data_IF_755414581271
#
_entry.id   IF_755414581271
#
_cell.length_a   1.000
_cell.length_b   1.000
_cell.length_c   1.000
_cell.angle_alpha   90.00
_cell.angle_beta   90.00
_cell.angle_gamma   90.00
#
_symmetry.space_group_name_H-M   'P 1'
#
loop_
_entity.id
_entity.type
_entity.pdbx_description
1 polymer ?
#
# COMPACT_ATOMS: atom_id res chain seq x y z
N UNK A 1 30.86 18.03 16.49
CA UNK A 1 29.12 18.42 16.52
C UNK A 1 29.53 17.90 15.27
N UNK A 2 28.03 16.46 15.28
CA UNK A 2 27.69 15.82 14.42
C UNK A 2 26.22 15.22 14.33
N UNK A 3 25.08 16.49 13.95
CA UNK A 3 24.12 17.20 14.12
C UNK A 3 23.66 15.35 13.28
N UNK A 4 22.92 14.57 14.17
CA UNK A 4 22.18 13.08 14.03
C UNK A 4 20.46 13.90 13.83
N UNK A 5 20.49 14.23 12.45
CA UNK A 5 19.42 14.19 11.89
C UNK A 5 18.57 13.01 11.70
N UNK A 6 17.84 12.91 12.88
CA UNK A 6 17.02 11.84 13.11
C UNK A 6 15.85 11.92 12.24
N UNK A 7 15.57 11.22 10.88
CA UNK A 7 14.83 10.69 9.96
C UNK A 7 14.14 9.95 10.46
N UNK A 8 12.64 10.88 11.21
CA UNK A 8 11.72 9.57 11.27
C UNK A 8 11.18 9.72 10.02
N UNK A 9 11.72 8.53 9.34
CA UNK A 9 11.26 7.27 8.35
C UNK A 9 9.90 7.17 9.16
N UNK A 10 8.44 8.71 8.74
CA UNK A 10 7.21 8.29 8.77
C UNK A 10 6.73 6.68 8.23
N UNK A 11 7.50 5.95 8.50
CA UNK A 11 6.57 4.36 7.93
C UNK A 11 5.33 4.66 8.33
N UNK A 12 4.66 5.06 7.52
CA UNK A 12 2.88 4.60 8.24
C UNK A 12 3.04 3.46 7.83
N UNK A 13 3.41 2.66 9.44
CA UNK A 13 2.55 1.63 9.40
C UNK A 13 0.86 1.59 9.59
N UNK A 14 0.20 1.86 8.69
CA UNK A 14 -0.92 1.23 8.41
C UNK A 14 -1.32 0.38 8.34
N UNK A 15 -1.30 -0.20 9.92
CA UNK A 15 -2.44 -1.75 10.09
C UNK A 15 -3.25 -1.08 9.35
N UNK A 16 -3.85 -2.50 8.79
CA UNK A 16 -5.54 -2.16 8.02
C UNK A 16 -6.26 -2.64 9.10
N UNK A 17 -6.61 -1.49 10.28
CA UNK A 17 -7.66 -1.77 10.59
C UNK A 17 -9.00 -1.53 9.79
N UNK A 18 -9.73 -2.25 9.59
CA UNK A 18 -11.27 -2.46 8.72
C UNK A 18 -11.78 -3.84 9.07
N UNK A 19 -12.86 -3.91 9.78
CA UNK A 19 -13.08 -4.49 10.65
C UNK A 19 -14.14 -5.10 9.59
N UNK A 20 -13.73 -6.58 8.95
CA UNK A 20 -14.51 -7.47 8.12
C UNK A 20 -15.34 -8.27 9.15
N UNK A 21 -16.35 -8.10 9.42
CA UNK A 21 -17.58 -8.64 10.49
C UNK A 21 -17.65 -10.16 10.06
N UNK A 22 -17.29 -10.91 8.98
CA UNK A 22 -17.15 -11.99 8.55
C UNK A 22 -15.30 -12.95 8.06
N UNK A 23 -14.65 -12.39 8.99
CA UNK A 23 -13.25 -13.73 8.76
C UNK A 23 -13.12 -13.37 9.88
N UNK A 24 -12.84 -14.80 10.45
CA UNK A 24 -12.75 -15.69 12.02
C UNK A 24 -10.96 -15.25 12.04
N UNK A 25 -10.55 -15.03 10.93
CA UNK A 25 -8.49 -15.24 10.70
C UNK A 25 -8.20 -14.10 11.59
N UNK A 26 -8.97 -12.97 11.60
CA UNK A 26 -8.87 -11.81 12.24
C UNK A 26 -7.61 -11.31 12.81
N UNK A 27 -6.78 -12.11 14.40
CA UNK A 27 -6.00 -11.84 15.18
C UNK A 27 -4.27 -12.59 14.66
N UNK A 28 -4.43 -13.57 14.11
CA UNK A 28 -3.11 -14.16 13.88
C UNK A 28 -2.89 -13.71 12.74
N UNK A 29 -3.27 -13.43 11.36
CA UNK A 29 -2.94 -12.81 10.20
C UNK A 29 -2.35 -11.62 10.44
N UNK A 30 -3.74 -11.21 11.38
CA UNK A 30 -3.05 -8.97 11.48
C UNK A 30 -1.74 -9.38 11.98
N UNK A 31 -1.53 -10.02 13.04
CA UNK A 31 0.15 -10.04 13.94
C UNK A 31 1.06 -10.56 13.09
N UNK A 32 1.10 -11.87 11.81
CA UNK A 32 1.72 -11.89 11.34
C UNK A 32 2.22 -10.74 10.19
N UNK A 33 0.95 -10.22 9.95
CA UNK A 33 1.31 -9.02 8.65
C UNK A 33 1.87 -7.82 9.30
N UNK A 34 1.73 -7.66 10.63
CA UNK A 34 2.52 -6.49 11.35
C UNK A 34 3.56 -7.29 11.33
N UNK A 35 4.22 -8.29 11.74
CA UNK A 35 5.44 -8.59 11.97
C UNK A 35 6.23 -8.48 10.45
N UNK A 36 5.79 -8.74 9.64
CA UNK A 36 6.05 -9.41 8.45
C UNK A 36 6.52 -7.27 8.24
N UNK A 37 5.32 -6.58 8.17
CA UNK A 37 5.97 -5.17 7.51
C UNK A 37 7.27 -4.57 8.61
N UNK A 38 7.12 -5.06 9.91
CA UNK A 38 8.75 -4.69 10.41
C UNK A 38 9.86 -5.32 10.31
N UNK A 39 9.46 -6.55 9.74
CA UNK A 39 10.74 -6.76 9.55
C UNK A 39 11.28 -6.62 7.85
N UNK A 40 10.19 -5.81 6.97
CA UNK A 40 10.55 -5.40 5.69
C UNK A 40 11.10 -4.02 6.30
N UNK A 41 10.65 -3.19 7.68
CA UNK A 41 10.94 -1.83 7.67
C UNK A 41 12.67 -1.74 8.35
N UNK A 42 12.29 -3.19 8.70
CA UNK A 42 14.22 -3.85 9.46
C UNK A 42 15.63 -3.75 8.47
N UNK A 43 14.96 -4.43 7.31
CA UNK A 43 15.50 -4.65 6.11
C UNK A 43 16.12 -3.04 5.44
N UNK A 44 15.29 -2.37 4.97
CA UNK A 44 14.74 -1.24 4.03
C UNK A 44 15.99 -0.20 5.34
N UNK A 45 15.86 -0.11 6.45
CA UNK A 45 16.45 1.23 7.32
C UNK A 45 18.22 0.67 8.00
N UNK A 46 18.61 -0.34 7.35
CA UNK A 46 19.84 -0.84 7.54
C UNK A 46 20.84 -0.70 5.83
N UNK A 47 21.55 -0.11 6.04
CA UNK A 47 23.15 -0.26 4.97
C UNK A 47 22.99 -1.13 3.76
N UNK A 48 23.10 -1.09 2.71
CA UNK A 48 23.30 -0.11 2.09
C UNK A 48 21.85 0.59 1.47
N UNK A 49 20.63 0.16 2.35
CA UNK A 49 19.04 0.79 2.20
C UNK A 49 19.26 2.07 2.42
N UNK A 50 19.67 2.11 3.53
CA UNK A 50 18.90 3.01 4.37
C UNK A 50 19.76 4.70 3.67
N UNK A 51 18.76 5.50 3.58
CA UNK A 51 19.04 6.99 2.66
C UNK A 51 19.10 6.90 1.23
N UNK A 52 18.89 5.65 0.45
CA UNK A 52 19.61 5.50 -0.94
C UNK A 52 18.22 4.62 -1.17
N UNK A 53 17.49 4.05 -0.30
CA UNK A 53 15.72 3.69 -0.88
C UNK A 53 14.32 4.63 -0.19
N UNK A 54 13.35 4.23 -0.24
CA UNK A 54 12.52 5.22 0.64
C UNK A 54 11.46 3.48 -0.50
N UNK A 55 10.81 2.57 1.00
CA UNK A 55 9.83 1.84 0.39
C UNK A 55 8.77 1.78 1.55
N UNK A 56 7.13 1.86 1.17
CA UNK A 56 6.41 1.45 1.53
C UNK A 56 5.99 0.08 1.30
N UNK A 57 5.71 -0.64 2.65
CA UNK A 57 5.27 -1.96 2.21
C UNK A 57 3.77 -2.54 2.93
N UNK A 58 2.60 -2.71 1.73
CA UNK A 58 1.87 -3.74 2.17
C UNK A 58 1.86 -4.89 2.42
N UNK A 59 1.41 -5.71 3.52
CA UNK A 59 1.68 -6.84 3.64
C UNK A 59 -0.15 -6.87 3.37
N UNK A 60 -0.66 -8.51 3.33
CA UNK A 60 -1.57 -9.49 3.25
C UNK A 60 -1.62 -10.54 3.03
N UNK A 61 -1.28 -11.38 4.21
CA UNK A 61 -1.87 -12.93 3.67
C UNK A 61 -0.22 -13.57 2.98
N UNK A 62 0.92 -13.27 3.46
CA UNK A 62 2.18 -13.17 3.40
C UNK A 62 2.42 -12.68 1.64
N UNK A 63 1.29 -12.48 1.35
CA UNK A 63 1.55 -10.95 -0.01
C UNK A 63 2.25 -9.82 -0.10
N UNK A 64 2.90 -9.26 -0.41
CA UNK A 64 3.89 -7.89 -0.09
C UNK A 64 3.60 -7.00 -1.78
N UNK A 65 3.24 -6.16 -1.31
CA UNK A 65 3.34 -4.85 -2.25
C UNK A 65 4.35 -3.98 -1.37
N UNK A 66 5.44 -3.96 -2.52
CA UNK A 66 6.39 -2.61 -2.08
C UNK A 66 6.44 -1.93 -3.17
N UNK A 67 6.02 -0.08 -2.39
CA UNK A 67 5.71 0.62 -3.11
C UNK A 67 6.88 1.60 -2.89
N UNK A 68 7.82 2.61 -3.80
CA UNK A 68 8.55 3.57 -3.95
C UNK A 68 9.58 3.47 -4.64
N UNK A 69 10.67 4.26 -3.71
CA UNK A 69 11.98 4.28 -4.87
C UNK A 69 13.22 3.71 -4.27
N UNK A 70 14.08 3.08 -5.15
CA UNK A 70 15.23 3.10 -5.12
C UNK A 70 16.24 3.77 -5.86
N UNK A 71 17.61 4.61 -5.51
CA UNK A 71 18.33 5.18 -6.80
C UNK A 71 18.86 4.55 -7.60
N UNK A 72 19.32 3.02 -7.43
CA UNK A 72 19.66 1.98 -8.81
C UNK A 72 18.97 0.52 -8.64
N UNK A 73 19.06 -0.03 -9.74
CA UNK A 73 18.36 -1.18 -9.54
C UNK A 73 18.70 -2.41 -9.21
N UNK A 74 20.78 -1.91 -8.97
CA UNK A 74 21.39 -3.30 -8.02
C UNK A 74 20.95 -3.14 -6.63
N UNK A 75 20.43 -1.60 -6.12
CA UNK A 75 19.88 -1.92 -5.03
C UNK A 75 18.23 -2.00 -4.91
N UNK A 76 17.33 -1.87 -5.78
CA UNK A 76 16.33 -2.53 -5.93
C UNK A 76 16.16 -3.89 -5.83
N UNK A 77 17.03 -4.96 -6.35
CA UNK A 77 17.42 -6.21 -6.69
C UNK A 77 17.63 -7.06 -5.54
N UNK A 78 18.64 -6.44 -4.90
CA UNK A 78 19.47 -6.86 -3.70
C UNK A 78 18.68 -6.72 -2.52
N UNK A 79 17.60 -5.41 -2.29
CA UNK A 79 16.44 -5.09 -1.29
C UNK A 79 15.77 -6.39 -1.40
N UNK A 80 14.54 -6.15 -3.03
CA UNK A 80 13.70 -7.49 -3.30
C UNK A 80 14.13 -8.54 -2.49
N UNK A 81 15.22 -9.61 -2.73
CA UNK A 81 16.07 -10.21 -2.61
C UNK A 81 16.23 -10.69 -1.45
N UNK A 82 16.58 -10.14 -0.46
CA UNK A 82 16.70 -9.94 0.94
C UNK A 82 15.59 -9.96 1.40
N UNK A 83 14.29 -8.96 1.27
CA UNK A 83 13.05 -8.94 1.87
C UNK A 83 12.15 -10.51 1.40
N UNK A 84 12.77 -11.43 0.26
CA UNK A 84 11.73 -12.50 0.18
C UNK A 84 12.57 -13.75 0.68
N UNK A 85 13.69 -13.33 1.17
CA UNK A 85 14.37 -14.35 2.55
C UNK A 85 13.62 -14.49 3.97
N UNK A 86 12.88 -13.33 3.66
CA UNK A 86 11.92 -13.10 5.05
C UNK A 86 10.83 -14.19 5.34
N UNK A 87 11.10 -15.10 6.15
CA UNK A 87 9.90 -15.95 6.70
C UNK A 87 8.20 -15.31 6.71
N UNK A 88 7.64 -16.25 6.05
CA UNK A 88 6.58 -15.61 5.77
C UNK A 88 6.22 -14.76 4.46
N UNK A 89 7.20 -14.73 3.70
CA UNK A 89 6.77 -14.30 2.38
C UNK A 89 6.79 -15.27 1.77
N UNK A 90 5.51 -14.63 0.74
CA UNK A 90 5.37 -15.72 -0.34
C UNK A 90 5.41 -15.01 -1.68
N UNK A 91 4.66 -14.41 -1.77
CA UNK A 91 4.35 -13.13 -3.14
C UNK A 91 5.17 -12.30 -3.22
N UNK A 92 6.10 -11.36 -3.76
CA UNK A 92 6.28 -10.04 -3.69
C UNK A 92 5.54 -9.23 -5.25
N UNK A 93 4.99 -8.58 -5.03
CA UNK A 93 4.59 -6.95 -6.10
C UNK A 93 5.59 -6.16 -5.88
N UNK A 94 6.55 -6.35 -6.65
CA UNK A 94 7.76 -4.89 -6.93
C UNK A 94 7.09 -3.72 -7.68
N UNK A 95 6.88 -2.47 -6.88
CA UNK A 95 5.98 -1.18 -7.82
C UNK A 95 7.38 -0.21 -7.58
N UNK A 96 8.55 -0.43 -7.10
CA UNK A 96 9.48 0.40 -6.75
C UNK A 96 10.51 1.07 -7.97
N UNK A 97 10.01 2.17 -8.44
CA UNK A 97 10.60 2.93 -9.20
C UNK A 97 12.22 3.22 -8.88
N UNK A 98 12.89 3.10 -10.25
CA UNK A 98 14.13 3.44 -10.04
C UNK A 98 14.69 4.90 -10.34
N UNK A 99 14.75 5.58 -9.52
CA UNK A 99 14.98 6.79 -8.81
C UNK A 99 15.03 7.48 -7.49
N UNK A 100 15.91 8.72 -7.02
CA UNK A 100 15.81 9.30 -6.26
C UNK A 100 14.31 9.47 -5.07
N UNK A 101 14.65 8.74 -3.93
CA UNK A 101 13.59 9.34 -3.07
C UNK A 101 12.88 10.08 -3.17
N UNK A 102 11.58 10.29 -2.87
CA UNK A 102 11.13 11.59 -2.74
C UNK A 102 11.27 12.37 -1.50
N UNK A 103 11.07 13.85 -2.17
CA UNK A 103 11.43 14.83 -1.41
C UNK A 103 10.13 14.81 -0.32
N UNK A 104 10.50 15.94 1.16
CA UNK A 104 9.60 15.92 1.72
C UNK A 104 7.82 16.94 1.42
N UNK A 105 8.53 17.11 0.40
CA UNK A 105 7.11 18.41 -0.62
C UNK A 105 6.41 17.35 -1.45
N UNK A 106 7.35 16.43 -2.18
CA UNK A 106 6.53 15.38 -3.05
C UNK A 106 6.02 14.27 -1.45
N UNK A 107 6.23 14.27 -0.49
CA UNK A 107 5.36 13.37 0.38
C UNK A 107 4.40 14.47 0.79
N UNK A 108 4.79 15.10 0.92
CA UNK A 108 3.32 16.10 1.40
C UNK A 108 2.11 16.11 0.41
N UNK A 109 2.44 16.49 -1.04
CA UNK A 109 2.03 15.98 -1.79
C UNK A 109 0.85 14.93 -2.20
N UNK A 110 1.31 13.80 -1.63
CA UNK A 110 0.92 12.80 -2.27
C UNK A 110 0.00 12.74 -0.93
N UNK A 111 0.38 13.10 0.64
CA UNK A 111 -0.50 12.84 1.71
C UNK A 111 -1.95 13.85 1.57
N UNK A 112 -1.77 14.89 0.74
CA UNK A 112 -3.18 15.69 0.10
C UNK A 112 -3.81 14.97 -0.44
N UNK A 113 -3.27 14.32 -1.99
CA UNK A 113 -3.88 13.44 -2.69
C UNK A 113 -4.62 12.37 -2.12
N UNK A 114 -3.97 11.45 -1.52
CA UNK A 114 -4.33 10.51 -0.86
C UNK A 114 -6.14 10.96 -0.07
N UNK A 115 -5.83 11.96 0.29
CA UNK A 115 -6.72 12.61 1.38
C UNK A 115 -7.41 12.66 0.35
N UNK A 116 -7.45 13.54 -0.58
CA UNK A 116 -8.73 14.44 -1.40
C UNK A 116 -9.08 12.53 -2.48
N UNK A 117 -8.52 11.53 -2.55
CA UNK A 117 -9.08 10.43 -3.42
C UNK A 117 -9.73 9.80 -1.95
N UNK A 118 -9.01 9.65 -0.80
CA UNK A 118 -10.40 8.67 0.10
C UNK A 118 -11.59 9.67 0.46
N UNK A 119 -11.59 11.02 0.20
CA UNK A 119 -12.70 12.03 0.44
C UNK A 119 -13.77 12.11 -0.64
N UNK A 120 -13.45 12.03 -1.83
CA UNK A 120 -13.94 11.37 -3.25
C UNK A 120 -14.64 9.63 -3.42
N UNK A 121 -13.93 8.69 -2.47
CA UNK A 121 -14.63 7.29 -2.70
C UNK A 121 -15.49 7.26 -1.50
N UNK A 122 -15.43 7.83 -0.06
CA UNK A 122 -16.34 7.97 0.92
C UNK A 122 -17.84 8.52 0.15
N UNK A 123 -17.89 9.43 -0.99
CA UNK A 123 -18.94 9.63 -1.37
C UNK A 123 -19.67 9.41 -2.45
N UNK A 124 -19.14 7.84 -2.51
CA UNK A 124 -19.77 7.43 -3.54
C UNK A 124 -20.68 6.28 -3.05
N UNK A 125 -21.75 5.71 -3.93
CA UNK A 125 -22.45 5.59 -2.95
C UNK A 125 -22.56 3.91 -3.51
N UNK A 126 -21.92 3.63 -4.23
CA UNK A 126 -21.29 2.46 -4.85
C UNK A 126 -20.41 1.55 -3.65
N UNK A 127 -19.73 2.76 -3.28
CA UNK A 127 -18.91 2.08 -2.56
C UNK A 127 -18.78 2.05 -0.74
N UNK A 128 -19.92 2.20 -0.21
CA UNK A 128 -20.63 2.46 1.14
C UNK A 128 -20.21 1.09 1.94
N UNK A 129 -20.20 0.16 1.41
CA UNK A 129 -19.86 -1.03 1.79
C UNK A 129 -18.51 -1.79 1.70
N UNK A 130 -17.32 -1.55 1.34
CA UNK A 130 -16.34 -1.84 0.74
C UNK A 130 -15.60 -1.00 1.45
N UNK A 131 -14.34 -1.34 2.24
CA UNK A 131 -13.19 -0.29 2.38
C UNK A 131 -12.28 -0.57 1.27
N UNK A 132 -11.75 -0.02 0.97
CA UNK A 132 -10.90 0.71 -0.05
C UNK A 132 -8.88 1.40 0.51
N UNK A 133 -8.16 0.45 1.17
CA UNK A 133 -7.29 1.12 1.31
C UNK A 133 -6.59 1.81 0.12
N UNK A 134 -6.49 3.17 0.30
CA UNK A 134 -5.58 4.24 -0.83
C UNK A 134 -4.02 4.79 -0.31
N UNK A 135 -3.53 4.41 -1.36
CA UNK A 135 -1.49 4.68 -0.65
C UNK A 135 -1.40 5.75 -2.39
N UNK A 136 -0.77 6.74 -1.87
CA UNK A 136 -0.06 7.44 -3.06
C UNK A 136 1.49 7.61 -2.70
N UNK A 137 2.29 7.54 -3.96
CA UNK A 137 3.58 7.60 -4.04
C UNK A 137 4.41 8.13 -5.31
N UNK A 138 4.87 9.25 -5.50
CA UNK A 138 4.95 10.18 -6.53
C UNK A 138 3.60 10.55 -7.62
N UNK A 139 3.01 10.77 -6.73
CA UNK A 139 1.40 10.56 -7.84
C UNK A 139 0.89 9.78 -8.44
N UNK A 140 0.89 8.53 -8.30
CA UNK A 140 0.49 7.33 -8.40
C UNK A 140 -0.25 6.79 -7.06
N UNK A 141 -1.43 6.51 -7.52
CA UNK A 141 -2.35 5.94 -6.58
C UNK A 141 -3.00 4.72 -6.71
N UNK A 142 -2.19 3.85 -5.47
CA UNK A 142 -2.47 2.14 -5.55
C UNK A 142 -3.94 2.60 -4.26
N UNK A 143 -5.17 1.64 -5.21
CA UNK A 143 -6.18 1.00 -4.52
C UNK A 143 -5.98 -0.34 -4.38
N UNK A 144 -6.28 -0.71 -3.12
CA UNK A 144 -6.24 -2.15 -2.27
C UNK A 144 -7.78 -2.35 -1.87
N UNK A 145 -8.14 -3.44 -2.02
CA UNK A 145 -9.65 -4.33 -1.06
C UNK A 145 -9.83 -5.62 -1.47
N UNK A 146 -10.50 -5.54 -0.64
CA UNK A 146 -11.29 -7.20 -1.44
C UNK A 146 -13.10 -6.46 -1.59
N UNK A 147 -13.09 -6.30 -2.77
CA UNK A 147 -14.26 -5.76 -3.94
C UNK A 147 -15.32 -6.27 -5.12
N UNK A 148 -16.27 -6.10 -5.24
CA UNK A 148 -16.37 -6.64 -6.49
C UNK A 148 -16.09 -5.94 -8.34
N UNK A 149 -15.79 -6.25 -9.31
CA UNK A 149 -15.71 -5.65 -10.25
C UNK A 149 -16.10 -4.42 -10.63
N UNK A 150 -17.38 -4.24 -10.20
CA UNK A 150 -18.46 -3.29 -10.05
C UNK A 150 -17.40 -2.05 -9.04
N UNK A 151 -17.29 -2.82 -7.87
CA UNK A 151 -17.07 -1.59 -6.92
C UNK A 151 -14.68 -0.95 -7.53
N UNK A 152 -14.47 -1.87 -7.94
CA UNK A 152 -13.54 -1.47 -8.18
C UNK A 152 -13.02 -0.27 -9.50
N UNK A 153 -14.23 -0.71 -10.20
CA UNK A 153 -14.40 -0.17 -11.49
C UNK A 153 -14.61 1.43 -11.19
N UNK A 154 -15.89 1.20 -10.12
CA UNK A 154 -15.94 2.52 -9.38
C UNK A 154 -14.80 3.50 -9.13
N UNK A 155 -14.23 2.79 -8.10
CA UNK A 155 -13.11 3.21 -7.32
C UNK A 155 -12.34 3.61 -8.08
N UNK A 156 -11.48 2.98 -9.41
CA UNK A 156 -10.32 3.71 -10.21
C UNK A 156 -11.18 4.79 -11.26
N UNK A 157 -12.18 4.92 -11.66
CA UNK A 157 -12.94 6.30 -12.04
C UNK A 157 -13.19 7.33 -11.11
N UNK A 158 -13.15 7.05 -10.47
CA UNK A 158 -13.12 8.00 -9.18
C UNK A 158 -11.60 8.95 -8.72
N UNK A 159 -10.78 7.56 -8.89
CA UNK A 159 -9.20 8.32 -8.43
C UNK A 159 -8.70 8.96 -9.22
N UNK A 160 -8.71 8.57 -10.97
CA UNK A 160 -8.27 8.92 -12.16
C UNK A 160 -8.64 10.61 -12.57
N UNK A 161 -9.87 10.45 -12.04
CA UNK A 161 -10.12 11.95 -12.43
C UNK A 161 -9.72 12.91 -11.28
N UNK A 162 -9.09 12.30 -10.30
CA UNK A 162 -8.92 13.76 -9.25
C UNK A 162 -7.61 14.35 -9.82
N UNK A 163 -7.44 15.53 -9.97
CA UNK A 163 -6.40 16.39 -10.08
C UNK A 163 -5.21 15.93 -9.71
N UNK A 164 -3.87 15.66 -10.48
CA UNK A 164 -2.88 15.38 -9.71
C UNK A 164 -2.01 14.03 -9.61
N UNK A 165 -3.92 12.97 -9.99
CA UNK A 165 -3.12 11.60 -10.05
C UNK A 165 -2.70 11.10 -11.68
N UNK A 166 -1.36 10.25 -11.56
CA UNK A 166 -0.77 10.73 -12.59
C UNK A 166 -0.78 8.94 -13.22
N UNK A 167 -1.30 7.95 -12.00
CA UNK A 167 -1.83 6.96 -12.18
C UNK A 167 -2.57 5.82 -11.51
N UNK A 168 -3.31 5.19 -12.14
CA UNK A 168 -4.05 4.62 -10.37
C UNK A 168 -3.63 3.19 -10.99
N UNK A 169 -3.26 2.35 -10.03
CA UNK A 169 -2.99 0.97 -10.33
C UNK A 169 -3.91 0.02 -8.89
N UNK A 170 -4.60 -1.06 -9.67
CA UNK A 170 -5.54 -1.63 -9.00
C UNK A 170 -4.47 -3.07 -7.96
N UNK A 171 -4.77 -2.66 -6.64
CA UNK A 171 -4.27 -3.84 -6.15
C UNK A 171 -5.46 -5.12 -5.48
N UNK A 172 -6.59 -4.73 -6.37
CA UNK A 172 -8.19 -5.65 -5.44
C UNK A 172 -7.61 -6.77 -5.52
N UNK A 173 -8.40 -7.82 -4.90
CA UNK A 173 -8.91 -8.64 -4.74
C UNK A 173 -10.70 -9.02 -4.78
N UNK A 174 -10.68 -9.91 -5.84
CA UNK A 174 -11.97 -9.92 -6.39
C UNK A 174 -12.95 -11.17 -5.43
N UNK A 175 -14.53 -10.41 -5.17
CA UNK A 175 -14.95 -11.26 -5.19
C UNK A 175 -16.60 -11.24 -6.15
N UNK A 176 -17.05 -12.35 -6.16
CA UNK A 176 -18.57 -12.64 -6.55
C UNK A 176 -19.60 -12.80 -5.59
N UNK A 177 -20.51 -11.09 -5.18
CA UNK A 177 -21.58 -11.44 -4.51
C UNK A 177 -22.34 -13.02 -4.65
N UNK A 178 -22.62 -13.25 -3.52
CA UNK A 178 -24.44 -14.01 -3.17
C UNK A 178 -25.21 -13.18 -4.11
N UNK A 179 -25.82 -13.90 -4.57
CA UNK A 179 -27.20 -13.80 -5.48
C UNK A 179 -28.48 -13.25 -4.17
N UNK A 180 -28.75 -12.10 -3.30
CA UNK A 180 -29.68 -11.92 -2.93
C UNK A 180 -30.80 -13.39 -2.97
N UNK A 181 -31.18 -13.47 -1.90
CA UNK A 181 -32.46 -14.69 -2.04
C UNK A 181 -33.49 -13.54 -2.22
N UNK A 182 -34.60 -13.75 -3.17
CA UNK A 182 -35.60 -12.92 -3.20
C UNK A 182 -36.96 -13.83 -2.33
N UNK A 183 -37.19 -13.33 -1.05
CA UNK A 183 -38.10 -13.64 -0.58
C UNK A 183 -39.48 -13.67 -0.91
N UNK A 184 -39.93 -14.60 -1.13
CA UNK A 184 -41.10 -14.44 -2.51
C UNK A 184 -42.33 -13.33 -1.36
#
# INVERSE_FOLDING_TARGET
MKRALILVAVLGLSACSTIYEQDTRTTKTELNDTHLAMEVAGVVNKAPYQGNTRINAVSYDGKLLLIGQANTEVLRNSLVQKIREIKGVDTIYDQIRIKQPLSLGDVSKDTWLTTKVKSALIGSKKLNNVNIKVITEDSEVFLLGYVTYEQANEATEIARNISGVKQVIKGFQYYEPKPMKTTP
#
